data_IF_573759799049
#
_entry.id   IF_573759799049
#
_cell.length_a   1.000
_cell.length_b   1.000
_cell.length_c   1.000
_cell.angle_alpha   90.00
_cell.angle_beta   90.00
_cell.angle_gamma   90.00
#
_symmetry.space_group_name_H-M   'P 1'
#
loop_
_entity.id
_entity.type
_entity.pdbx_description
1 polymer ?
#
# COMPACT_ATOMS: atom_id res chain seq x y z
N UNK A 1 -6.86 18.49 15.17
CA UNK A 1 -7.02 16.93 16.56
C UNK A 1 -7.31 16.08 15.30
N UNK A 2 -5.94 15.46 14.78
CA UNK A 2 -6.05 14.10 14.29
C UNK A 2 -6.13 13.60 15.63
N UNK A 3 -6.82 12.13 15.86
CA UNK A 3 -6.98 10.68 16.80
C UNK A 3 -5.98 10.44 15.98
N UNK A 4 -4.32 9.97 17.01
CA UNK A 4 -3.65 8.92 16.43
C UNK A 4 -4.58 8.14 17.16
N UNK A 5 -4.82 6.60 16.93
CA UNK A 5 -4.93 5.40 17.48
C UNK A 5 -3.57 5.34 18.15
N UNK A 6 -4.01 5.04 19.47
CA UNK A 6 -2.10 4.75 20.68
C UNK A 6 -2.68 3.22 20.33
N UNK A 7 -1.63 3.01 19.46
CA UNK A 7 -1.12 1.37 19.28
C UNK A 7 -0.20 0.54 20.32
N UNK A 8 -1.07 0.03 21.60
CA UNK A 8 -0.02 -0.54 22.54
C UNK A 8 0.75 -1.43 22.14
N UNK A 9 1.01 -1.81 21.11
CA UNK A 9 2.12 -2.72 20.64
C UNK A 9 3.31 -1.71 19.85
N UNK A 10 4.46 -2.60 19.50
CA UNK A 10 5.36 -1.75 19.26
C UNK A 10 5.14 -2.24 17.35
N UNK A 11 4.66 -0.89 16.55
CA UNK A 11 4.99 -0.36 15.53
C UNK A 11 5.31 -1.31 14.52
N UNK A 12 6.75 -1.65 14.71
CA UNK A 12 7.54 -2.26 13.62
C UNK A 12 7.21 -3.84 13.83
N UNK A 13 7.24 -4.16 14.83
CA UNK A 13 6.36 -5.83 15.13
C UNK A 13 4.99 -5.40 14.58
N UNK A 14 4.22 -4.72 14.79
CA UNK A 14 2.94 -4.73 13.83
C UNK A 14 3.19 -4.53 12.24
N UNK A 15 3.73 -3.64 11.77
CA UNK A 15 4.37 -3.31 10.30
C UNK A 15 4.77 -5.18 9.77
N UNK A 16 5.69 -5.57 10.62
CA UNK A 16 6.35 -7.04 9.87
C UNK A 16 5.21 -8.06 9.74
N UNK A 17 4.04 -7.71 10.52
CA UNK A 17 2.73 -8.69 10.88
C UNK A 17 1.91 -8.52 9.61
N UNK A 18 1.76 -7.02 9.51
CA UNK A 18 0.63 -6.59 8.75
C UNK A 18 1.38 -7.20 6.79
N UNK A 19 2.19 -7.00 6.67
CA UNK A 19 3.23 -7.08 5.12
C UNK A 19 3.00 -8.40 5.09
N UNK A 20 3.44 -8.77 6.13
CA UNK A 20 3.23 -10.73 6.13
C UNK A 20 2.01 -11.22 5.83
N UNK A 21 0.93 -10.82 6.38
CA UNK A 21 -0.78 -11.00 6.05
C UNK A 21 -0.69 -10.40 4.73
N UNK A 22 -0.79 -9.23 4.13
CA UNK A 22 -1.15 -8.75 2.94
C UNK A 22 -0.24 -10.33 1.94
N UNK A 23 0.84 -10.33 2.10
CA UNK A 23 1.76 -11.29 0.90
C UNK A 23 0.78 -13.04 1.05
N UNK A 24 0.35 -12.96 2.14
CA UNK A 24 -0.69 -14.36 2.49
C UNK A 24 -1.61 -14.31 1.85
N UNK A 25 -2.85 -13.13 1.98
CA UNK A 25 -3.81 -12.64 1.30
C UNK A 25 -3.32 -12.69 -0.44
N UNK A 26 -2.66 -12.36 -0.68
CA UNK A 26 -2.66 -12.36 -2.01
C UNK A 26 -2.27 -13.56 -2.42
N UNK A 27 -1.28 -14.16 -1.92
CA UNK A 27 -1.72 -15.55 -2.38
C UNK A 27 -2.44 -16.63 -2.49
N UNK A 28 -3.72 -16.15 -0.92
CA UNK A 28 -4.93 -16.94 -1.35
C UNK A 28 -6.10 -16.44 -2.24
N UNK A 29 -6.09 -15.50 -3.32
CA UNK A 29 -6.16 -15.02 -4.20
C UNK A 29 -6.04 -15.49 -5.54
N UNK A 30 -4.39 -15.61 -5.56
CA UNK A 30 -3.69 -15.83 -6.47
C UNK A 30 -4.00 -17.71 -7.05
N UNK A 31 -4.10 -18.42 -5.88
CA UNK A 31 -4.98 -20.21 -5.85
C UNK A 31 -5.99 -19.80 -6.34
N UNK A 32 -6.71 -18.98 -6.03
CA UNK A 32 -8.17 -19.04 -5.87
C UNK A 32 -8.34 -18.96 -7.69
N UNK A 33 -7.73 -17.96 -7.95
CA UNK A 33 -7.67 -17.71 -9.73
C UNK A 33 -6.57 -18.39 -10.66
N UNK A 34 -5.95 -19.30 -10.25
CA UNK A 34 -5.18 -20.72 -10.80
C UNK A 34 -6.06 -21.20 -11.75
N UNK A 35 -7.50 -21.37 -11.47
CA UNK A 35 -8.38 -22.33 -12.46
C UNK A 35 -8.57 -21.57 -14.05
N UNK A 36 -8.15 -20.25 -14.14
CA UNK A 36 -8.74 -19.49 -15.45
C UNK A 36 -7.13 -18.94 -16.01
N UNK A 37 -6.80 -19.48 -17.41
CA UNK A 37 -6.01 -19.05 -17.78
C UNK A 37 -4.79 -18.04 -17.93
N UNK A 38 -3.62 -17.97 -18.03
CA UNK A 38 -2.19 -17.58 -18.28
C UNK A 38 -1.91 -16.76 -18.80
N UNK A 39 -2.11 -15.32 -18.13
CA UNK A 39 -1.28 -14.41 -18.49
C UNK A 39 -1.06 -13.15 -16.91
N UNK A 40 -0.32 -12.54 -17.37
CA UNK A 40 -0.26 -10.92 -16.44
C UNK A 40 -1.78 -10.77 -15.94
N UNK A 41 -1.47 -11.05 -14.89
CA UNK A 41 -3.21 -10.58 -14.70
C UNK A 41 -3.38 -8.71 -14.20
N UNK A 42 -4.35 -7.89 -15.09
CA UNK A 42 -3.89 -6.43 -14.43
C UNK A 42 -5.69 -6.29 -13.70
N UNK A 43 -5.38 -5.24 -12.67
CA UNK A 43 -6.47 -4.91 -12.40
C UNK A 43 -7.20 -3.50 -13.44
N UNK A 44 -8.30 -4.32 -13.66
CA UNK A 44 -9.43 -3.38 -14.71
C UNK A 44 -9.62 -2.11 -14.01
N UNK A 45 -9.38 -1.62 -13.02
CA UNK A 45 -9.74 -0.48 -12.27
C UNK A 45 -8.61 0.87 -12.59
N UNK A 46 -7.36 -0.34 -12.67
CA UNK A 46 -5.97 1.15 -12.53
C UNK A 46 -5.44 0.85 -14.11
N UNK A 47 -5.45 -0.36 -14.37
CA UNK A 47 -4.36 -1.02 -15.68
C UNK A 47 -3.66 -1.23 -15.18
N UNK A 48 -2.53 -0.99 -13.86
CA UNK A 48 -1.79 -1.86 -13.60
C UNK A 48 -1.66 -3.06 -13.02
N UNK A 49 -0.54 -4.48 -13.28
CA UNK A 49 -0.11 -5.21 -12.54
C UNK A 49 -0.70 -5.36 -11.22
N UNK A 50 -1.09 -6.64 -10.69
CA UNK A 50 -0.99 -6.94 -9.48
C UNK A 50 -0.20 -6.96 -9.04
N UNK A 51 1.15 -7.27 -9.45
CA UNK A 51 2.67 -7.81 -9.16
C UNK A 51 3.08 -5.96 -8.69
N UNK A 52 2.76 -5.24 -9.35
CA UNK A 52 3.09 -3.91 -9.01
C UNK A 52 2.02 -2.90 -7.84
N UNK A 53 0.97 -3.20 -7.80
CA UNK A 53 0.09 -3.12 -6.91
C UNK A 53 0.51 -3.57 -5.88
N UNK A 54 1.11 -4.70 -5.65
CA UNK A 54 1.20 -5.58 -4.34
C UNK A 54 2.86 -4.88 -3.66
N UNK A 55 3.16 -4.55 -4.48
CA UNK A 55 4.62 -3.34 -4.68
C UNK A 55 4.51 -2.61 -3.81
N UNK A 56 3.61 -1.42 -4.36
CA UNK A 56 3.64 -0.37 -3.80
C UNK A 56 3.12 -0.18 -2.52
N UNK A 57 2.25 -1.26 -2.05
CA UNK A 57 1.29 -1.32 -1.31
C UNK A 57 2.01 -1.59 0.06
N UNK A 58 3.08 -2.86 -0.07
CA UNK A 58 4.30 -3.23 0.64
C UNK A 58 4.99 -1.86 0.99
N UNK A 59 5.60 -1.14 0.19
CA UNK A 59 6.34 0.12 -0.03
C UNK A 59 5.68 1.09 1.08
N UNK A 60 4.48 1.75 1.04
CA UNK A 60 3.28 2.74 1.94
C UNK A 60 3.23 1.58 3.28
N UNK A 61 3.10 0.60 3.49
CA UNK A 61 3.10 0.50 4.84
C UNK A 61 4.11 0.63 5.46
N UNK A 62 5.64 0.18 4.69
CA UNK A 62 6.71 0.58 5.71
C UNK A 62 7.01 2.10 5.19
N UNK A 63 6.40 2.89 5.49
CA UNK A 63 6.71 4.28 5.23
C UNK A 63 5.82 5.13 6.41
N UNK A 64 5.11 4.34 7.14
CA UNK A 64 4.66 4.89 8.42
C UNK A 64 5.78 4.99 9.60
N UNK A 65 6.59 5.92 9.62
CA UNK A 65 7.58 5.84 10.51
C UNK A 65 7.09 6.36 11.99
N UNK A 66 5.96 7.51 11.87
CA UNK A 66 5.53 7.89 13.14
C UNK A 66 4.49 7.18 14.15
N UNK A 67 4.50 6.03 13.28
CA UNK A 67 3.61 5.37 14.35
C UNK A 67 2.13 4.42 13.11
N UNK A 68 1.59 4.05 13.85
CA UNK A 68 -0.01 3.17 12.77
C UNK A 68 -0.71 4.25 12.43
N UNK A 69 -1.03 4.45 11.30
CA UNK A 69 -2.01 5.48 10.49
C UNK A 69 -3.33 5.71 11.27
N UNK A 70 -4.44 6.58 11.09
CA UNK A 70 -5.75 6.46 11.58
C UNK A 70 -6.63 5.22 10.97
N UNK A 71 -6.34 5.21 9.80
CA UNK A 71 -6.98 3.61 8.96
C UNK A 71 -6.63 2.67 9.05
N UNK A 72 -5.71 2.16 10.06
CA UNK A 72 -4.59 0.63 10.74
C UNK A 72 -6.18 -0.11 10.86
N UNK A 73 -7.14 0.40 11.63
CA UNK A 73 -7.86 -0.43 11.69
C UNK A 73 -8.92 -1.10 10.56
N UNK A 74 -9.28 0.14 9.55
CA UNK A 74 -10.06 -0.67 8.45
C UNK A 74 -8.71 -1.01 7.79
N UNK A 75 -7.87 -1.22 7.87
CA UNK A 75 -7.22 -2.20 7.11
C UNK A 75 -6.90 -3.74 7.85
N UNK A 76 -6.65 -3.54 8.95
CA UNK A 76 -6.97 -4.56 10.22
C UNK A 76 -8.29 -5.89 9.89
N UNK A 77 -9.72 -4.99 9.80
CA UNK A 77 -10.48 -5.85 9.12
C UNK A 77 -10.19 -6.13 8.11
N UNK A 78 -9.54 -5.69 6.88
CA UNK A 78 -9.75 -6.03 5.21
C UNK A 78 -8.79 -7.26 5.53
N UNK A 79 -7.30 -6.79 6.33
CA UNK A 79 -6.46 -8.16 5.75
C UNK A 79 -7.00 -9.35 6.87
N UNK A 80 -7.92 -9.80 7.64
CA UNK A 80 -8.48 -10.54 8.80
C UNK A 80 -9.65 -11.75 7.89
N UNK A 81 -10.28 -10.76 7.18
CA UNK A 81 -11.38 -11.25 6.66
C UNK A 81 -11.77 -11.02 5.25
N UNK A 82 -10.94 -11.00 4.46
CA UNK A 82 -10.76 -10.12 3.06
C UNK A 82 -11.38 -10.50 1.84
N UNK A 83 -11.99 -11.72 2.43
CA UNK A 83 -12.92 -13.05 1.24
C UNK A 83 -14.22 -12.43 1.41
N UNK A 84 -14.38 -12.93 2.72
CA UNK A 84 -16.06 -11.70 3.11
C UNK A 84 -16.19 -10.51 2.44
N UNK A 85 -15.22 -9.36 2.86
CA UNK A 85 -15.66 -8.53 2.34
C UNK A 85 -15.12 -8.18 0.61
N UNK A 86 -14.35 -8.43 0.07
CA UNK A 86 -13.77 -8.33 -1.18
C UNK A 86 -13.43 -9.78 -1.88
N UNK A 87 -14.36 -10.32 -2.46
CA UNK A 87 -14.40 -11.77 -3.20
C UNK A 87 -13.10 -11.38 -4.53
N UNK A 88 -13.26 -10.18 -4.84
CA UNK A 88 -12.45 -10.36 -5.88
C UNK A 88 -11.39 -9.57 -5.58
N UNK A 89 -9.93 -9.43 -6.54
CA UNK A 89 -8.55 -9.30 -6.25
C UNK A 89 -9.08 -7.65 -5.85
N UNK A 90 -9.45 -7.51 -7.54
CA UNK A 90 -9.46 -6.07 -7.82
C UNK A 90 -9.92 -5.31 -7.33
N UNK A 91 -11.40 -5.38 -5.98
CA UNK A 91 -11.67 -4.57 -5.29
C UNK A 91 -10.55 -4.55 -3.60
N UNK A 92 -9.91 -5.97 -3.67
CA UNK A 92 -9.56 -5.13 -2.39
C UNK A 92 -8.44 -5.30 -2.62
N UNK A 93 -7.49 -4.55 -4.00
CA UNK A 93 -6.24 -3.85 -3.92
C UNK A 93 -7.21 -2.34 -4.29
N UNK A 94 -7.76 -2.22 -4.82
CA UNK A 94 -8.58 -0.83 -4.99
C UNK A 94 -8.67 -0.36 -3.26
N UNK A 95 -9.10 -0.87 -2.65
CA UNK A 95 -9.50 -0.52 -1.13
C UNK A 95 -8.36 -0.62 -0.65
N UNK A 96 -7.36 -1.69 -0.47
CA UNK A 96 -6.08 -1.08 0.06
C UNK A 96 -5.15 0.43 -0.09
N UNK A 97 -5.28 0.44 -1.76
CA UNK A 97 -4.57 1.23 -2.46
C UNK A 97 -5.24 2.55 -1.54
N UNK A 98 -6.67 2.85 -1.39
CA UNK A 98 -7.65 3.84 -0.91
C UNK A 98 -7.27 4.09 0.52
N UNK A 99 -6.86 3.23 1.66
CA UNK A 99 -7.38 3.36 2.88
C UNK A 99 -5.19 3.64 3.11
N UNK A 100 -4.32 3.34 2.41
CA UNK A 100 -3.06 3.23 2.61
C UNK A 100 -2.35 4.09 1.61
N UNK A 101 -2.35 4.71 0.20
CA UNK A 101 -2.01 5.56 -0.66
C UNK A 101 -2.60 6.92 0.25
N UNK A 102 -3.74 7.07 0.26
CA UNK A 102 -4.45 8.14 0.75
C UNK A 102 -3.70 8.71 2.02
N UNK A 103 -3.63 7.59 3.05
CA UNK A 103 -2.92 8.31 3.86
C UNK A 103 -1.42 8.57 4.09
N UNK A 104 -0.91 8.12 3.08
CA UNK A 104 0.54 8.75 2.87
C UNK A 104 0.68 10.00 1.98
N UNK A 105 -0.48 10.10 1.04
CA UNK A 105 -0.29 11.54 0.54
C UNK A 105 -0.79 12.56 1.24
N UNK A 106 -1.50 12.42 2.48
CA UNK A 106 -2.38 13.29 3.31
C UNK A 106 -1.10 13.52 4.51
N UNK A 107 -0.39 12.81 4.79
CA UNK A 107 1.12 12.77 5.92
C UNK A 107 1.86 13.43 5.45
N UNK A 108 1.84 15.06 5.83
CA UNK A 108 2.90 16.18 5.80
C UNK A 108 4.17 15.27 5.81
N UNK A 109 3.87 14.84 7.05
CA UNK A 109 5.90 14.29 7.26
C UNK A 109 6.24 13.08 6.30
N UNK A 110 5.47 12.32 5.70
CA UNK A 110 5.97 11.83 4.76
C UNK A 110 6.32 12.52 3.44
N UNK A 111 5.81 13.11 2.86
CA UNK A 111 5.85 14.33 1.94
C UNK A 111 7.21 14.72 1.72
N UNK A 112 7.62 15.25 3.04
CA UNK A 112 8.97 15.27 2.99
C UNK A 112 10.32 14.33 2.87
N UNK A 113 9.84 13.06 2.85
CA UNK A 113 10.41 12.02 3.30
C UNK A 113 10.36 11.55 1.49
N UNK A 114 9.16 11.57 0.66
CA UNK A 114 8.98 11.64 -0.26
C UNK A 114 10.05 12.33 -1.69
N UNK A 115 10.18 14.00 -1.09
CA UNK A 115 10.60 14.46 -1.49
C UNK A 115 12.64 14.64 -1.57
N UNK A 116 12.81 14.18 -0.29
CA UNK A 116 14.32 13.98 -0.23
C UNK A 116 15.13 12.98 -1.19
N UNK A 117 14.19 12.00 -1.37
CA UNK A 117 14.32 10.96 -2.40
C UNK A 117 14.17 11.53 -3.86
N UNK A 118 13.84 12.35 -3.89
CA UNK A 118 13.86 13.03 -5.86
C UNK A 118 14.89 13.20 -6.11
N UNK A 119 15.95 12.82 -7.24
CA UNK A 119 17.07 12.84 -7.64
C UNK A 119 17.14 14.37 -7.79
N UNK A 120 18.28 15.10 -7.66
CA UNK A 120 18.57 16.83 -8.39
C UNK A 120 18.39 16.91 -9.02
N UNK A 121 17.89 17.54 -9.90
CA UNK A 121 16.85 18.13 -10.88
C UNK A 121 18.36 18.73 -11.68
N UNK A 122 18.60 18.21 -12.51
CA UNK A 122 19.95 18.88 -13.53
C UNK A 122 19.59 20.51 -13.68
N UNK A 123 20.55 21.58 -12.84
CA UNK A 123 20.37 22.72 -13.48
C UNK A 123 21.09 22.36 -14.77
N UNK A 124 19.86 22.95 -15.80
CA UNK A 124 20.26 22.91 -17.33
C UNK A 124 20.71 24.61 -17.31
N UNK A 125 21.97 24.30 -17.34
CA UNK A 125 23.12 25.47 -17.30
C UNK A 125 22.46 26.02 -19.30
N UNK A 126 21.87 27.08 -19.01
CA UNK A 126 21.59 27.68 -20.36
C UNK A 126 23.11 28.82 -20.44
N UNK A 127 23.78 27.72 -21.40
CA UNK A 127 25.14 28.55 -21.54
C UNK A 127 24.50 29.08 -23.02
N UNK A 128 24.25 30.56 -22.97
CA UNK A 128 23.73 31.55 -23.33
C UNK A 128 24.21 31.38 -25.29
N UNK A 129 23.91 31.45 -26.29
CA UNK A 129 24.05 32.14 -27.75
C UNK A 129 24.46 32.99 -27.67
#
# INVERSE_FOLDING_TARGET
>A
MIFRLECRHDWDILKGLLSRRLKQVWGEYAESQVVGDAGPQKCPLSGETYTDIKKRLDEALVCFMEGPPFTLQRLCEILLTPKSIYPNLSKLALALEKNLISTVENDSSLLEILEVFQPPQKLIEKRNK
#
